data_IF_651422700504
#
_entry.id   IF_651422700504
#
_cell.length_a   1.000
_cell.length_b   1.000
_cell.length_c   1.000
_cell.angle_alpha   90.00
_cell.angle_beta   90.00
_cell.angle_gamma   90.00
#
_symmetry.space_group_name_H-M   'P 1'
#
loop_
_entity.id
_entity.type
_entity.pdbx_description
1 polymer ?
#
# COMPACT_ATOMS: atom_id res chain seq x y z
N UNK A 1 -15.01 19.42 11.97
CA UNK A 1 -14.08 19.28 13.02
C UNK A 1 -12.17 19.21 12.73
N UNK A 2 -11.45 19.50 13.55
CA UNK A 2 -10.44 19.88 13.11
C UNK A 2 -9.40 18.05 12.70
N UNK A 3 -9.20 17.94 11.62
CA UNK A 3 -7.92 16.39 11.12
C UNK A 3 -6.65 16.91 11.84
N UNK A 4 -6.52 15.86 12.95
CA UNK A 4 -5.33 15.34 13.78
C UNK A 4 -4.25 14.69 12.30
N UNK A 5 -3.33 14.75 12.82
CA UNK A 5 -1.89 13.96 12.50
C UNK A 5 -1.85 12.63 12.83
N UNK A 6 -2.86 12.19 13.80
CA UNK A 6 -2.85 11.05 14.57
C UNK A 6 -4.07 9.91 13.59
N UNK A 7 -5.23 10.94 13.22
CA UNK A 7 -6.28 10.16 12.71
C UNK A 7 -5.89 9.88 11.20
N UNK A 8 -4.79 9.43 10.78
CA UNK A 8 -3.90 8.47 9.78
C UNK A 8 -3.08 7.47 9.90
N UNK A 9 -2.71 6.56 9.80
CA UNK A 9 -2.08 4.97 9.91
C UNK A 9 -0.65 5.74 9.87
N UNK A 10 -0.24 6.54 9.06
CA UNK A 10 1.23 6.91 9.23
C UNK A 10 1.49 7.68 10.27
N UNK A 11 0.33 8.36 10.93
CA UNK A 11 0.65 9.33 12.39
C UNK A 11 0.51 8.20 13.46
N UNK A 12 0.19 7.20 13.09
CA UNK A 12 -0.38 6.30 14.50
C UNK A 12 1.51 5.21 14.34
N UNK A 13 1.91 5.51 12.74
CA UNK A 13 3.27 4.21 12.89
C UNK A 13 4.23 5.43 13.08
N UNK A 14 4.33 6.98 13.03
CA UNK A 14 5.17 7.89 13.39
C UNK A 14 5.43 7.77 15.25
N UNK A 15 3.85 7.58 16.02
CA UNK A 15 3.97 7.52 17.45
C UNK A 15 4.47 6.18 17.91
N UNK A 16 4.11 5.24 17.05
CA UNK A 16 4.96 3.74 17.42
C UNK A 16 6.37 3.89 17.87
N UNK A 17 6.83 4.44 16.78
CA UNK A 17 8.79 4.81 16.47
C UNK A 17 9.07 6.12 18.02
N UNK A 18 8.13 7.12 18.23
CA UNK A 18 8.47 7.96 19.16
C UNK A 18 8.29 7.03 20.49
N UNK A 19 6.93 5.97 21.14
CA UNK A 19 7.31 5.37 21.64
C UNK A 19 8.45 4.54 22.02
N UNK A 20 8.60 3.69 20.99
CA UNK A 20 9.89 3.36 20.91
C UNK A 20 11.03 3.52 21.60
N UNK A 21 11.60 5.27 21.18
CA UNK A 21 12.79 5.90 21.26
C UNK A 21 12.34 6.60 23.13
N UNK A 22 11.15 6.41 23.54
CA UNK A 22 11.09 6.95 25.25
C UNK A 22 11.01 6.01 25.55
N UNK A 23 10.35 5.19 25.33
CA UNK A 23 10.09 3.55 26.48
C UNK A 23 10.61 1.70 26.14
N UNK A 24 11.25 2.09 24.89
CA UNK A 24 12.11 0.94 24.44
C UNK A 24 11.02 0.07 23.66
N UNK A 25 9.97 0.43 23.84
CA UNK A 25 8.47 -0.18 23.12
C UNK A 25 8.22 0.52 21.65
N UNK A 26 7.48 -0.45 20.98
CA UNK A 26 7.16 0.01 19.79
C UNK A 26 5.31 -0.87 19.51
N UNK A 27 4.53 -0.29 20.34
CA UNK A 27 3.19 -0.76 20.18
C UNK A 27 2.39 -0.53 18.86
N UNK A 28 3.08 0.25 18.41
CA UNK A 28 2.06 0.18 17.01
C UNK A 28 3.22 -0.52 15.29
N UNK A 29 3.84 -1.52 15.70
CA UNK A 29 4.06 -2.30 14.52
C UNK A 29 2.99 -3.06 13.85
N UNK A 30 2.34 -2.44 13.24
CA UNK A 30 0.84 -2.77 12.63
C UNK A 30 1.25 -3.30 11.17
N UNK A 31 0.34 -3.97 10.79
CA UNK A 31 -0.01 -4.59 9.51
C UNK A 31 -1.13 -3.81 8.84
N UNK A 32 -1.02 -3.33 7.75
CA UNK A 32 -2.26 -2.26 7.33
C UNK A 32 -3.10 -3.27 6.29
N UNK A 33 -4.68 -3.65 6.54
CA UNK A 33 -5.00 -3.96 5.50
C UNK A 33 -6.06 -3.12 5.05
N UNK A 34 -7.14 -2.81 3.56
CA UNK A 34 -8.63 -2.38 3.77
C UNK A 34 -9.41 -3.08 3.52
N UNK A 35 -10.67 -2.78 3.32
CA UNK A 35 -12.03 -3.66 3.17
C UNK A 35 -13.23 -2.47 2.91
N UNK A 36 -13.73 -3.25 2.37
CA UNK A 36 -15.07 -2.02 1.73
C UNK A 36 -16.00 -2.27 2.60
N UNK A 37 -15.91 -2.12 3.65
CA UNK A 37 -16.83 -2.19 5.09
C UNK A 37 -17.99 -2.07 4.81
N UNK A 38 -18.74 -2.74 3.76
CA UNK A 38 -20.05 -2.84 3.10
C UNK A 38 -20.93 -3.69 4.27
N UNK A 39 -21.94 -3.14 4.44
CA UNK A 39 -23.34 -3.53 5.42
C UNK A 39 -24.33 -4.72 4.72
N UNK A 40 -24.18 -4.99 3.41
CA UNK A 40 -25.13 -5.51 2.39
C UNK A 40 -25.04 -6.45 2.23
N UNK A 41 -23.80 -7.78 3.19
CA UNK A 41 -23.45 -9.17 2.64
C UNK A 41 -22.56 -9.14 1.20
N UNK A 42 -22.16 -7.96 0.80
CA UNK A 42 -21.69 -8.40 -0.54
C UNK A 42 -19.89 -7.96 -0.28
N UNK A 43 -19.10 -8.87 0.94
CA UNK A 43 -18.00 -8.30 1.08
C UNK A 43 -17.04 -8.26 -0.28
N UNK A 44 -15.57 -7.24 -0.48
CA UNK A 44 -15.29 -7.77 -2.00
C UNK A 44 -15.95 -6.95 -2.95
N UNK A 45 -17.11 -6.76 -3.19
CA UNK A 45 -17.69 -6.56 -4.31
C UNK A 45 -17.40 -4.63 -4.48
N UNK A 46 -16.28 -4.58 -4.73
CA UNK A 46 -15.39 -3.07 -5.01
C UNK A 46 -15.75 -2.81 -6.57
N UNK A 47 -16.00 -3.24 -7.56
CA UNK A 47 -16.37 -3.35 -9.07
C UNK A 47 -16.78 -1.93 -9.33
N UNK A 48 -16.37 -0.88 -9.73
CA UNK A 48 -17.14 0.39 -9.93
C UNK A 48 -18.16 0.15 -11.09
N UNK A 49 -18.39 -0.73 -11.90
CA UNK A 49 -19.42 -0.70 -12.78
C UNK A 49 -20.64 -1.40 -12.23
N UNK A 50 -20.79 -2.18 -11.12
CA UNK A 50 -21.94 -2.53 -10.20
C UNK A 50 -21.76 -2.62 -8.72
N UNK A 51 -20.97 -1.64 -8.49
CA UNK A 51 -20.88 -1.00 -6.73
C UNK A 51 -21.97 -1.03 -6.14
N UNK A 52 -22.48 -2.37 -6.03
CA UNK A 52 -24.49 -1.90 -4.77
C UNK A 52 -24.41 -1.10 -3.60
N UNK A 53 -23.32 -0.76 -3.44
CA UNK A 53 -23.20 0.63 -2.24
C UNK A 53 -22.86 0.22 -1.08
N UNK A 54 -22.63 0.54 -0.13
CA UNK A 54 -22.65 -0.16 1.83
C UNK A 54 -23.55 -0.58 2.13
N UNK A 55 -24.75 0.50 2.34
CA UNK A 55 -26.02 0.30 2.77
C UNK A 55 -27.36 -0.30 2.30
N UNK A 56 -26.95 -0.79 1.04
CA UNK A 56 -28.46 -1.42 0.18
C UNK A 56 -28.69 -0.51 -0.62
N UNK A 57 -30.59 0.21 -0.51
CA UNK A 57 -31.02 1.26 -0.86
C UNK A 57 -30.70 2.84 -0.30
N UNK A 58 -29.69 2.71 0.33
CA UNK A 58 -29.22 3.94 0.57
C UNK A 58 -28.28 4.54 0.12
N UNK A 59 -27.58 3.78 -0.83
CA UNK A 59 -26.30 4.13 -1.70
C UNK A 59 -26.20 3.89 -2.74
N UNK A 60 -26.90 3.01 -3.19
CA UNK A 60 -26.78 1.81 -4.29
C UNK A 60 -26.70 2.88 -6.05
N UNK A 61 -27.40 3.44 -5.75
CA UNK A 61 -27.09 4.20 -7.13
C UNK A 61 -25.74 5.82 -6.84
N UNK A 62 -25.25 5.36 -7.83
CA UNK A 62 -24.29 6.72 -8.07
C UNK A 62 -24.46 8.16 -7.96
N UNK A 63 -25.64 8.52 -7.50
CA UNK A 63 -26.49 9.86 -7.11
C UNK A 63 -26.67 10.09 -5.93
N UNK A 64 -26.90 8.49 -5.40
CA UNK A 64 -27.05 9.30 -3.76
C UNK A 64 -25.77 9.31 -3.53
N UNK A 65 -24.89 8.60 -3.68
CA UNK A 65 -23.31 8.95 -3.36
C UNK A 65 -22.90 10.38 -3.67
N UNK A 66 -23.41 10.83 -4.27
CA UNK A 66 -23.00 12.16 -4.69
C UNK A 66 -23.40 13.30 -3.83
N UNK A 67 -25.12 13.02 -3.81
CA UNK A 67 -25.52 13.98 -3.38
C UNK A 67 -26.64 13.76 -2.24
N UNK A 68 -26.35 12.89 -1.28
CA UNK A 68 -26.72 12.10 -0.28
C UNK A 68 -26.62 13.50 0.92
N UNK A 69 -27.45 13.40 1.88
CA UNK A 69 -27.17 14.24 3.11
C UNK A 69 -26.50 13.96 4.07
N UNK A 70 -25.65 14.57 5.25
CA UNK A 70 -25.21 14.21 6.34
C UNK A 70 -25.58 13.13 7.00
N UNK A 71 -26.76 13.44 6.92
CA UNK A 71 -27.41 12.49 8.11
C UNK A 71 -27.65 11.03 8.02
N UNK A 72 -28.29 10.61 6.79
CA UNK A 72 -28.83 9.51 6.35
C UNK A 72 -27.55 8.35 6.20
N UNK A 73 -26.15 9.13 5.50
CA UNK A 73 -25.74 7.93 4.78
C UNK A 73 -23.90 8.85 4.86
N UNK A 74 -23.45 9.64 4.83
CA UNK A 74 -21.99 10.44 4.67
C UNK A 74 -21.35 10.25 3.10
N UNK A 75 -22.97 9.76 2.47
CA UNK A 75 -22.62 9.13 1.01
C UNK A 75 -21.31 9.59 0.55
N UNK A 76 -20.64 10.62 0.51
CA UNK A 76 -19.62 11.07 -0.59
C UNK A 76 -18.48 10.55 0.51
N UNK A 77 -18.46 9.97 2.15
CA UNK A 77 -17.04 9.59 2.36
C UNK A 77 -17.18 7.69 2.10
N UNK A 78 -18.27 7.35 1.40
CA UNK A 78 -18.66 5.98 1.66
C UNK A 78 -18.04 5.56 -0.31
N UNK A 79 -16.64 5.86 -0.47
CA UNK A 79 -16.05 4.55 -1.60
C UNK A 79 -16.00 3.48 -1.33
N UNK A 80 -16.58 2.71 -3.07
CA UNK A 80 -16.54 1.34 -2.80
C UNK A 80 -15.42 0.36 -1.81
N UNK A 81 -14.60 1.66 -1.61
CA UNK A 81 -14.23 0.94 -0.10
C UNK A 81 -12.16 0.02 -1.14
N UNK A 82 -11.74 -0.71 -0.29
CA UNK A 82 -10.99 -0.99 -0.41
C UNK A 82 -10.94 -3.29 -0.21
N UNK A 83 -9.84 -3.19 -0.71
CA UNK A 83 -9.56 -4.99 -0.30
C UNK A 83 -8.17 -4.83 0.19
N UNK A 84 -7.80 -6.22 1.14
CA UNK A 84 -6.68 -6.53 1.45
C UNK A 84 -5.91 -7.73 0.11
N UNK A 85 -5.05 -7.41 0.19
CA UNK A 85 -3.90 -8.31 -0.63
C UNK A 85 -3.05 -8.89 0.48
N UNK A 86 -3.08 -10.59 0.16
CA UNK A 86 -2.17 -11.50 1.33
C UNK A 86 -1.30 -12.37 0.67
N UNK A 87 -0.06 -12.07 0.49
CA UNK A 87 0.86 -13.17 0.26
C UNK A 87 0.96 -14.45 1.47
N UNK A 88 0.39 -15.30 1.04
CA UNK A 88 0.43 -16.50 1.45
C UNK A 88 0.71 -17.78 0.86
N UNK A 89 1.69 -18.64 1.18
CA UNK A 89 1.94 -20.33 0.17
C UNK A 89 1.16 -20.77 -0.11
N UNK A 90 -0.37 -20.52 0.16
CA UNK A 90 -1.41 -21.39 -0.50
C UNK A 90 -2.83 -20.56 0.11
N UNK A 91 -3.74 -21.28 -0.84
CA UNK A 91 -5.14 -20.18 -0.24
C UNK A 91 -5.67 -21.31 0.74
N UNK A 92 -5.20 -21.53 1.48
CA UNK A 92 -5.87 -22.63 3.31
C UNK A 92 -6.01 -21.43 4.36
N UNK A 93 -6.92 -21.98 5.15
CA UNK A 93 -7.74 -20.76 6.55
C UNK A 93 -5.79 -20.43 6.93
N UNK A 94 -4.82 -21.29 7.42
CA UNK A 94 -3.89 -21.67 7.70
C UNK A 94 -2.84 -20.59 7.72
N UNK A 95 -2.75 -21.15 6.14
CA UNK A 95 -1.66 -20.05 5.38
C UNK A 95 -2.21 -18.82 5.35
N UNK A 96 -2.90 -18.49 5.46
CA UNK A 96 -3.99 -16.81 5.21
C UNK A 96 -3.52 -16.34 6.52
N UNK A 97 -4.04 -16.86 7.46
CA UNK A 97 -3.55 -16.78 9.26
C UNK A 97 -2.26 -15.89 9.47
N UNK A 98 -1.35 -17.19 9.13
CA UNK A 98 0.01 -17.32 9.38
C UNK A 98 0.46 -15.71 8.11
N UNK A 99 0.04 -15.50 7.26
CA UNK A 99 0.51 -14.47 6.54
C UNK A 99 -0.47 -13.19 6.69
N UNK A 100 -1.41 -12.82 7.81
CA UNK A 100 -2.15 -12.05 8.29
C UNK A 100 -0.82 -12.01 9.46
N UNK A 101 -0.58 -13.02 10.47
CA UNK A 101 -0.09 -12.65 11.45
C UNK A 101 1.50 -12.19 11.36
N UNK A 102 1.97 -12.43 10.24
CA UNK A 102 3.44 -11.94 9.60
C UNK A 102 3.62 -10.60 9.05
N UNK A 103 1.82 -9.60 9.03
CA UNK A 103 1.51 -8.64 8.07
C UNK A 103 2.18 -8.76 7.11
N UNK A 104 2.20 -10.01 5.93
CA UNK A 104 2.88 -10.08 4.81
C UNK A 104 1.63 -9.36 3.79
N UNK A 105 1.30 -8.46 4.02
CA UNK A 105 -0.43 -7.71 3.75
C UNK A 105 -0.53 -6.39 3.01
N UNK A 106 -1.00 -6.17 2.26
CA UNK A 106 -1.37 -4.43 2.23
C UNK A 106 -2.72 -4.47 1.67
N UNK A 107 -3.40 -2.87 1.65
CA UNK A 107 -4.73 -2.90 1.36
C UNK A 107 -4.50 -2.01 0.20
N UNK A 108 -5.44 -2.25 -0.68
CA UNK A 108 -5.99 -1.38 -1.64
C UNK A 108 -7.22 -0.56 -1.94
N UNK A 109 -7.85 0.58 -2.76
CA UNK A 109 -8.50 1.71 -2.78
C UNK A 109 -9.63 0.52 -3.75
N UNK A 110 -9.68 -0.58 -4.34
CA UNK A 110 -10.73 -1.57 -4.97
C UNK A 110 -9.35 -2.32 -5.93
N UNK A 111 -9.20 -1.51 -6.67
CA UNK A 111 -8.25 -2.31 -7.88
C UNK A 111 -7.62 -3.65 -7.18
N UNK A 112 -7.52 -4.53 -7.58
CA UNK A 112 -6.39 -5.66 -7.73
C UNK A 112 -5.34 -5.59 -7.85
N UNK A 113 -4.69 -4.31 -7.89
CA UNK A 113 -2.67 -4.30 -7.97
C UNK A 113 -2.59 -5.22 -7.09
N UNK A 114 -1.54 -6.25 -7.60
CA UNK A 114 -0.53 -6.81 -6.74
C UNK A 114 0.93 -6.34 -6.95
N UNK A 115 0.52 -6.11 -4.97
CA UNK A 115 1.39 -5.47 -4.75
C UNK A 115 3.17 -6.08 -4.00
N UNK A 116 4.47 -5.85 -4.39
CA UNK A 116 5.41 -6.64 -3.19
C UNK A 116 6.53 -5.80 -3.13
N UNK A 117 6.80 -5.81 -1.94
CA UNK A 117 7.90 -4.76 -0.77
C UNK A 117 8.74 -5.45 0.04
N UNK A 118 9.94 -5.13 -0.52
CA UNK A 118 11.22 -6.15 0.46
C UNK A 118 12.30 -5.17 0.82
N UNK A 119 12.73 -5.34 1.61
CA UNK A 119 13.86 -4.64 2.19
C UNK A 119 14.98 -5.41 2.57
N UNK A 120 16.70 -5.15 2.33
CA UNK A 120 17.78 -5.78 3.31
C UNK A 120 19.02 -5.18 3.20
N UNK A 121 20.14 -5.22 3.73
CA UNK A 121 21.03 -4.93 3.73
C UNK A 121 21.98 -5.29 2.60
N UNK A 122 22.05 -6.69 2.19
CA UNK A 122 22.33 -7.31 0.48
C UNK A 122 21.21 -7.49 -0.07
N UNK A 123 20.61 -7.07 -0.53
CA UNK A 123 19.40 -6.67 -1.98
C UNK A 123 19.94 -6.36 -3.06
N UNK A 124 20.36 -7.55 -3.87
CA UNK A 124 21.13 -6.29 -5.28
C UNK A 124 20.24 -5.19 -6.34
N UNK A 125 20.84 -4.24 -6.21
CA UNK A 125 20.38 -3.43 -7.22
C UNK A 125 19.66 -3.90 -8.47
N UNK A 126 19.95 -4.98 -8.91
CA UNK A 126 19.77 -5.43 -10.24
C UNK A 126 18.56 -6.18 -10.14
N UNK A 127 18.06 -6.63 -9.06
CA UNK A 127 16.59 -7.74 -8.80
C UNK A 127 15.54 -7.56 -9.72
N UNK A 128 15.19 -6.44 -10.36
CA UNK A 128 13.96 -6.38 -11.36
C UNK A 128 14.40 -6.99 -12.30
N UNK A 129 15.67 -7.14 -12.89
CA UNK A 129 16.24 -7.69 -14.13
C UNK A 129 16.25 -9.43 -13.76
N UNK A 130 16.17 -10.02 -12.76
CA UNK A 130 15.96 -11.30 -12.37
C UNK A 130 14.97 -12.04 -12.41
N UNK A 131 15.14 -13.24 -13.45
CA UNK A 131 14.05 -13.83 -13.74
C UNK A 131 12.95 -14.90 -12.35
N UNK A 132 14.30 -14.80 -11.45
CA UNK A 132 13.83 -15.46 -10.16
C UNK A 132 14.12 -13.93 -8.80
N UNK A 133 13.20 -13.44 -9.23
CA UNK A 133 13.70 -11.91 -8.49
C UNK A 133 12.45 -12.18 -6.80
N UNK A 134 11.44 -12.84 -6.89
CA UNK A 134 10.74 -12.83 -5.95
C UNK A 134 11.78 -13.70 -5.06
N UNK A 135 12.28 -15.22 -5.13
CA UNK A 135 12.83 -16.20 -4.68
C UNK A 135 14.09 -15.25 -3.92
N UNK A 136 15.07 -14.73 -4.79
CA UNK A 136 16.39 -14.44 -4.43
C UNK A 136 15.62 -13.10 -3.04
N UNK A 137 14.65 -12.21 -3.03
CA UNK A 137 14.22 -10.65 -2.43
C UNK A 137 13.89 -11.88 -0.54
N UNK A 138 13.30 -12.28 -1.26
CA UNK A 138 13.08 -13.56 0.32
C UNK A 138 14.37 -13.88 0.60
N UNK A 139 15.10 -14.75 -0.12
CA UNK A 139 16.44 -15.30 0.14
C UNK A 139 17.55 -14.39 1.40
N UNK A 140 17.44 -12.99 0.52
CA UNK A 140 18.63 -11.75 0.56
C UNK A 140 18.23 -10.75 1.68
N UNK A 141 16.37 -10.84 2.02
CA UNK A 141 16.28 -9.82 2.70
C UNK A 141 14.57 -10.23 3.25
N UNK A 142 13.87 -9.15 3.48
CA UNK A 142 12.77 -9.35 4.27
C UNK A 142 11.37 -8.75 3.92
N UNK A 143 10.60 -9.44 3.99
CA UNK A 143 9.34 -9.12 2.82
C UNK A 143 8.35 -7.96 3.54
N UNK A 144 7.61 -7.35 3.20
CA UNK A 144 6.51 -6.04 3.92
C UNK A 144 6.48 -7.15 5.14
N UNK A 145 5.80 -6.09 6.43
CA UNK A 145 5.69 -6.53 7.54
C UNK A 145 6.74 -6.78 8.44
N UNK A 146 7.82 -7.19 7.91
CA UNK A 146 9.00 -7.42 8.75
C UNK A 146 9.53 -6.47 9.10
N UNK A 147 10.32 -6.64 10.40
CA UNK A 147 11.40 -6.23 11.14
C UNK A 147 12.65 -6.45 9.80
N UNK A 148 13.70 -5.04 9.70
CA UNK A 148 15.03 -4.93 8.66
C UNK A 148 15.79 -4.87 10.25
N UNK A 149 16.55 -6.07 10.26
CA UNK A 149 17.97 -5.87 11.35
C UNK A 149 18.48 -5.33 10.31
N UNK A 150 19.43 -4.91 11.51
CA UNK A 150 20.70 -4.13 10.75
C UNK A 150 22.05 -5.16 11.28
N UNK A 151 22.61 -5.62 10.44
CA UNK A 151 23.80 -6.68 10.28
C UNK A 151 24.71 -6.17 10.66
N UNK A 152 25.16 -6.79 11.84
CA UNK A 152 26.78 -6.06 12.70
C UNK A 152 27.12 -4.46 12.49
N UNK A 153 28.35 -4.57 12.86
CA UNK A 153 28.98 -3.29 12.98
C UNK A 153 29.12 -2.41 11.72
N UNK A 154 29.13 -3.20 10.32
CA UNK A 154 29.16 -2.65 9.27
C UNK A 154 27.90 -1.93 8.53
N UNK A 155 27.97 -0.80 9.04
CA UNK A 155 26.75 0.33 8.15
C UNK A 155 26.93 -0.08 6.54
N UNK A 156 26.13 -0.60 5.93
CA UNK A 156 25.53 -1.28 4.55
C UNK A 156 24.05 0.39 5.24
N UNK A 157 24.21 0.55 3.80
CA UNK A 157 22.59 0.96 3.54
C UNK A 157 21.60 0.35 3.65
N UNK A 158 20.64 0.50 3.62
CA UNK A 158 19.22 -0.45 3.34
C UNK A 158 18.87 -0.34 1.59
N UNK A 159 18.72 -1.45 1.04
CA UNK A 159 18.41 -1.10 -0.19
C UNK A 159 16.56 -1.98 -0.03
N UNK A 160 15.95 -1.04 -1.09
CA UNK A 160 14.47 -1.62 -1.11
C UNK A 160 14.29 -2.64 -2.63
N UNK A 161 13.39 -3.62 -2.33
CA UNK A 161 12.35 -3.77 -4.20
C UNK A 161 11.27 -3.32 -4.20
N UNK A 162 10.98 -2.64 -5.05
CA UNK A 162 9.29 -2.45 -5.28
C UNK A 162 8.76 -3.07 -6.73
N UNK A 163 7.82 -3.63 -6.35
CA UNK A 163 7.21 -3.78 -7.48
C UNK A 163 5.60 -4.08 -7.50
N UNK A 164 5.00 -3.52 -8.68
CA UNK A 164 3.64 -3.44 -8.40
C UNK A 164 3.32 -4.23 -10.26
N UNK A 165 1.81 -4.97 -10.23
CA UNK A 165 1.29 -5.28 -10.95
C UNK A 165 -0.23 -4.61 -11.09
N UNK A 166 -0.33 -4.25 -12.38
CA UNK A 166 -1.80 -4.16 -13.16
C UNK A 166 -2.97 -4.73 -12.23
N UNK A 167 -3.86 -3.58 -11.98
CA UNK A 167 -5.23 -5.13 -11.88
C UNK A 167 -5.73 -5.37 -13.58
N UNK A 168 -5.47 -6.66 -13.67
CA UNK A 168 -6.17 -7.47 -14.85
C UNK A 168 -7.56 -7.04 -15.43
N UNK A 169 -8.44 -5.96 -14.68
CA UNK A 169 -9.63 -5.89 -14.83
C UNK A 169 -10.71 -7.10 -15.36
N UNK A 170 -11.76 -6.50 -16.00
CA UNK A 170 -12.19 -7.80 -17.13
C UNK A 170 -12.12 -7.25 -18.81
N UNK A 171 -12.44 -7.88 -19.96
CA UNK A 171 -12.47 -7.71 -21.21
C UNK A 171 -12.83 -6.60 -21.07
N UNK A 172 -14.35 -6.24 -20.58
CA UNK A 172 -15.02 -5.01 -20.66
C UNK A 172 -15.07 -3.91 -19.67
N UNK A 173 -13.96 -4.33 -19.12
CA UNK A 173 -13.49 -2.80 -17.35
C UNK A 173 -12.01 -3.46 -17.35
N UNK A 174 -11.56 -3.04 -18.22
CA UNK A 174 -9.50 -3.35 -18.08
C UNK A 174 -8.94 -2.38 -16.78
N UNK A 175 -8.53 -2.66 -15.43
CA UNK A 175 -8.30 -2.18 -14.85
C UNK A 175 -7.08 -0.93 -15.10
N UNK A 176 -6.94 0.21 -14.70
CA UNK A 176 -6.30 1.08 -14.66
C UNK A 176 -4.63 0.71 -14.93
N UNK A 177 -3.73 1.15 -15.55
CA UNK A 177 -2.30 1.58 -15.46
C UNK A 177 -1.87 1.87 -14.22
N UNK A 178 -0.67 1.64 -14.22
CA UNK A 178 0.19 1.98 -12.60
C UNK A 178 0.67 3.46 -13.33
N UNK A 179 0.43 4.52 -12.74
CA UNK A 179 0.81 5.91 -12.82
C UNK A 179 2.39 5.73 -12.67
N UNK A 180 2.52 5.46 -11.18
CA UNK A 180 3.47 5.41 -9.81
C UNK A 180 4.29 4.55 -9.28
N UNK A 181 4.98 3.87 -8.96
CA UNK A 181 5.40 3.87 -7.67
C UNK A 181 6.19 4.53 -6.73
N UNK A 182 5.98 4.55 -5.15
CA UNK A 182 6.82 5.04 -4.20
C UNK A 182 7.07 4.75 -3.07
N UNK A 183 8.23 4.33 -2.39
CA UNK A 183 8.20 4.37 -1.28
C UNK A 183 8.34 5.42 -0.31
N UNK A 184 7.59 5.11 1.05
CA UNK A 184 7.44 6.42 1.63
C UNK A 184 7.90 6.14 3.16
N UNK A 185 8.71 6.96 3.44
CA UNK A 185 9.78 6.82 4.90
C UNK A 185 9.28 7.75 5.78
N UNK A 186 9.13 6.98 6.86
CA UNK A 186 8.77 8.11 8.15
C UNK A 186 9.86 7.60 9.14
N UNK A 187 10.33 8.71 10.00
CA UNK A 187 11.09 8.33 10.92
C UNK A 187 11.08 9.23 12.00
N UNK A 188 11.75 8.88 12.88
CA UNK A 188 11.95 9.91 14.28
C UNK A 188 13.70 10.05 14.62
N UNK A 189 13.92 11.57 14.48
CA UNK A 189 15.78 12.09 14.62
C UNK A 189 15.87 11.57 16.31
N UNK A 190 17.00 11.95 15.95
CA UNK A 190 17.60 11.66 17.41
C UNK A 190 17.47 13.00 18.61
N UNK A 191 16.47 14.08 18.02
CA UNK A 191 15.72 14.73 19.24
C UNK A 191 14.40 14.46 19.47
N UNK A 192 13.85 13.17 18.85
CA UNK A 192 12.79 12.50 18.99
C UNK A 192 11.51 13.42 17.92
N UNK A 193 11.75 14.15 16.98
CA UNK A 193 11.33 14.87 15.74
C UNK A 193 10.87 13.90 14.84
N UNK A 194 9.13 14.20 14.24
CA UNK A 194 8.90 13.10 13.90
C UNK A 194 9.32 13.82 12.36
N UNK A 195 9.49 13.06 10.94
CA UNK A 195 10.20 13.28 9.96
C UNK A 195 9.73 12.29 8.72
N UNK A 196 9.69 12.43 7.38
CA UNK A 196 8.84 11.86 6.50
C UNK A 196 9.62 11.98 5.20
N UNK A 197 9.43 11.18 4.41
CA UNK A 197 10.18 11.23 2.70
C UNK A 197 9.41 10.69 2.10
N UNK A 198 9.26 11.07 1.06
CA UNK A 198 8.19 10.23 -0.40
C UNK A 198 8.99 10.27 -1.82
N UNK A 199 9.65 8.76 -1.98
CA UNK A 199 10.45 9.01 -3.26
C UNK A 199 9.70 7.97 -4.14
N UNK A 200 9.83 8.86 -5.20
CA UNK A 200 8.81 7.88 -6.26
C UNK A 200 10.19 7.61 -7.36
N UNK A 201 10.18 5.97 -7.71
CA UNK A 201 10.95 5.52 -7.58
C UNK A 201 11.10 5.16 -9.39
N UNK A 202 9.63 5.35 -9.87
CA UNK A 202 9.65 4.69 -10.92
C UNK A 202 8.01 5.32 -11.59
N UNK A 203 7.73 6.19 -12.87
CA UNK A 203 6.85 6.28 -13.25
C UNK A 203 6.11 5.34 -15.36
N UNK A 204 5.17 5.20 -14.79
CA UNK A 204 4.32 4.80 -16.18
C UNK A 204 4.99 5.43 -17.35
N UNK A 205 4.59 4.89 -18.38
CA UNK A 205 4.79 5.42 -19.57
C UNK A 205 3.62 4.84 -20.55
N UNK A 206 3.01 6.27 -21.18
CA UNK A 206 2.03 6.28 -21.96
C UNK A 206 1.22 7.12 -22.38
N UNK A 207 -0.06 7.21 -22.72
CA UNK A 207 -0.63 8.00 -23.02
C UNK A 207 -1.96 8.11 -22.45
N UNK A 208 -1.99 7.24 -20.99
CA UNK A 208 -3.53 6.84 -20.49
C UNK A 208 -4.22 8.01 -19.70
N UNK A 209 -5.43 8.49 -20.02
CA UNK A 209 -5.78 9.61 -19.27
C UNK A 209 -7.72 9.65 -19.76
N UNK A 210 -7.85 10.05 -18.04
CA UNK A 210 -9.89 9.88 -18.20
C UNK A 210 -10.17 11.08 -18.01
N UNK A 211 -11.56 11.43 -18.64
CA UNK A 211 -11.96 12.36 -18.95
C UNK A 211 -12.74 12.87 -17.68
N UNK A 212 -12.74 13.13 -16.89
CA UNK A 212 -13.21 13.81 -15.84
C UNK A 212 -14.65 14.09 -15.92
N UNK A 213 -15.25 14.39 -16.86
CA UNK A 213 -16.52 14.79 -17.12
C UNK A 213 -17.59 13.46 -17.56
N UNK A 214 -16.68 12.51 -18.10
CA UNK A 214 -17.69 11.73 -18.38
C UNK A 214 -16.68 10.54 -17.68
N UNK A 215 -15.81 10.33 -17.42
CA UNK A 215 -14.90 8.86 -16.63
C UNK A 215 -14.53 8.16 -17.74
N UNK A 216 -14.68 8.23 -18.82
CA UNK A 216 -14.42 7.76 -20.18
C UNK A 216 -12.75 7.41 -20.08
N UNK A 217 -12.27 6.35 -19.94
CA UNK A 217 -10.45 6.31 -19.86
C UNK A 217 -10.07 5.81 -21.65
N UNK A 218 -8.99 6.26 -22.20
CA UNK A 218 -8.06 6.43 -23.25
C UNK A 218 -6.86 6.41 -23.44
N UNK A 219 -6.04 5.92 -24.19
CA UNK A 219 -4.88 5.27 -24.59
C UNK A 219 -4.63 4.07 -23.73
N UNK A 220 -3.09 4.00 -23.56
CA UNK A 220 -2.29 3.10 -22.94
C UNK A 220 -1.33 3.43 -21.94
N UNK A 221 -1.00 2.51 -20.90
CA UNK A 221 -0.19 3.03 -20.06
C UNK A 221 0.99 1.91 -19.50
N UNK A 222 1.70 1.90 -18.14
CA UNK A 222 2.25 0.79 -17.75
C UNK A 222 1.13 -0.41 -16.90
N UNK A 223 1.80 -1.50 -17.20
CA UNK A 223 1.02 -3.13 -16.92
C UNK A 223 1.88 -3.61 -15.42
N UNK A 224 3.32 -2.66 -15.90
CA UNK A 224 3.92 -3.46 -14.54
C UNK A 224 4.64 -1.98 -14.33
N UNK A 225 5.31 -2.08 -12.71
CA UNK A 225 6.63 -1.25 -12.89
C UNK A 225 6.97 -1.85 -11.86
N UNK A 226 9.08 -1.75 -11.78
CA UNK A 226 9.95 -2.60 -10.66
C UNK A 226 10.72 -1.41 -10.78
N UNK A 227 11.43 -1.31 -9.33
CA UNK A 227 12.43 -0.59 -8.80
C UNK A 227 12.93 -0.60 -7.64
N UNK A 228 14.12 -0.82 -7.91
CA UNK A 228 15.13 -0.91 -6.55
C UNK A 228 15.78 0.44 -5.91
N UNK A 229 15.69 0.50 -4.74
CA UNK A 229 16.05 1.97 -4.13
C UNK A 229 16.65 1.70 -2.90
N UNK A 230 18.28 2.25 -2.87
CA UNK A 230 19.00 2.18 -1.74
C UNK A 230 18.61 3.72 -0.86
N UNK A 231 18.49 3.41 0.65
CA UNK A 231 18.37 4.48 1.48
C UNK A 231 19.40 4.98 1.60
N UNK A 232 19.94 6.44 0.55
CA UNK A 232 21.17 7.09 0.62
C UNK A 232 21.13 7.89 1.96
N UNK A 233 19.89 8.21 2.80
CA UNK A 233 19.70 9.01 4.02
C UNK A 233 19.69 7.98 5.00
N UNK A 234 19.95 6.90 4.99
CA UNK A 234 20.01 6.10 6.25
C UNK A 234 20.57 6.46 7.44
N UNK A 235 20.60 6.86 8.58
CA UNK A 235 20.89 6.44 9.85
C UNK A 235 21.00 5.54 10.63
N UNK A 236 21.57 4.77 11.26
CA UNK A 236 21.48 4.08 11.80
C UNK A 236 21.61 4.11 13.85
N UNK A 237 20.95 5.54 14.28
CA UNK A 237 20.57 5.73 15.12
C UNK A 237 19.23 5.56 15.24
N UNK A 238 18.64 6.37 13.73
CA UNK A 238 17.36 6.55 13.80
C UNK A 238 16.41 5.39 13.77
N UNK A 239 15.18 5.82 14.18
CA UNK A 239 14.16 4.76 14.57
C UNK A 239 13.04 4.94 13.49
N UNK A 240 12.67 4.10 12.14
CA UNK A 240 12.54 4.49 10.91
C UNK A 240 11.51 3.40 10.50
N UNK A 241 10.45 3.63 10.03
CA UNK A 241 9.51 2.97 8.94
C UNK A 241 9.83 3.02 7.45
N UNK A 242 9.42 1.41 6.80
CA UNK A 242 9.24 2.12 4.86
C UNK A 242 7.98 1.10 4.61
N UNK A 243 7.10 2.29 3.89
CA UNK A 243 6.22 1.32 3.07
C UNK A 243 5.80 1.76 1.94
N UNK A 244 5.51 0.94 0.74
CA UNK A 244 5.11 0.95 -0.62
C UNK A 244 3.96 1.97 -1.14
N UNK A 245 3.84 2.67 -1.81
CA UNK A 245 2.70 2.66 -2.46
C UNK A 245 2.68 2.64 -4.31
N UNK A 246 1.61 2.15 -4.68
CA UNK A 246 1.36 2.04 -5.86
C UNK A 246 0.41 3.23 -6.62
N UNK A 247 0.29 3.82 -7.57
CA UNK A 247 -0.82 4.96 -7.80
C UNK A 247 -0.91 4.76 -9.32
N UNK A 248 -2.59 4.04 -9.12
CA UNK A 248 -2.98 4.19 -10.75
C UNK A 248 -3.51 5.49 -11.64
N UNK A 249 -3.34 5.67 -12.69
CA UNK A 249 -4.41 6.64 -13.29
C UNK A 249 -6.07 6.48 -13.07
#
# INVERSE_FOLDING_TARGET
>A
GCVSQTDFVRGALIEGLKRHQSQGVNPLKLGIIASTDTHNASPGAVSESNFAGHKGTDDGAPNDRLTGDDITAGTWRDSPGGLVGVWAQENSRDALFEALKRREVYGTSGPRIALRFFGGFGLSKDLCNDSNMVARAYKDGVPMGSDLNRPGLFSTKPTFLLQALQDPGSSDEPGAPIAHIQIIKGWVDAQGRAQRAVHTLASGHGNFQTDPSTCASSGHGSSSLCATWTDESFDASDHAFYYARAVSY
#
